data_IF_186377323693
#
_entry.id   IF_186377323693
#
_cell.length_a   1.000
_cell.length_b   1.000
_cell.length_c   1.000
_cell.angle_alpha   90.00
_cell.angle_beta   90.00
_cell.angle_gamma   90.00
#
_symmetry.space_group_name_H-M   'P 1'
#
loop_
_entity.id
_entity.type
_entity.pdbx_description
1 polymer ?
#
# COMPACT_ATOMS: atom_id res chain seq x y z
N UNK A 1 -1.58 -0.11 -3.06
CA UNK A 1 -0.53 1.56 -2.09
C UNK A 1 -0.49 1.16 -0.89
N UNK A 2 -0.01 2.22 -0.45
CA UNK A 2 0.01 2.30 1.03
C UNK A 2 0.26 4.08 1.12
N UNK A 3 0.65 4.25 2.34
CA UNK A 3 1.06 5.92 2.61
C UNK A 3 2.11 5.77 3.94
N UNK A 4 2.79 7.12 3.40
CA UNK A 4 3.73 7.03 4.69
C UNK A 4 3.35 7.35 6.02
N UNK A 5 4.46 7.04 7.09
CA UNK A 5 3.93 7.80 8.44
C UNK A 5 4.29 8.86 8.35
N UNK A 6 4.12 9.73 9.67
CA UNK A 6 5.08 11.06 10.08
C UNK A 6 4.98 12.26 8.63
N UNK A 7 4.01 11.40 7.52
CA UNK A 7 3.21 12.49 6.66
C UNK A 7 2.61 13.33 7.04
N UNK A 8 1.71 13.99 5.78
CA UNK A 8 0.08 14.98 5.51
C UNK A 8 -0.94 13.83 6.08
N UNK A 9 -1.30 13.34 7.66
CA UNK A 9 -2.41 12.36 7.49
C UNK A 9 -3.94 12.77 6.81
N UNK A 10 -3.91 13.61 6.26
CA UNK A 10 -5.22 14.33 5.82
C UNK A 10 -5.15 14.00 4.65
N UNK A 11 -4.11 13.48 3.77
CA UNK A 11 -4.04 12.92 2.31
C UNK A 11 -4.39 11.60 2.00
N UNK A 12 -4.50 10.97 3.57
CA UNK A 12 -4.43 9.67 3.23
C UNK A 12 -6.44 9.01 2.49
N UNK A 13 -7.32 9.44 3.27
CA UNK A 13 -8.35 9.37 3.08
C UNK A 13 -8.66 9.96 1.47
N UNK A 14 -7.95 10.96 0.76
CA UNK A 14 -8.37 11.65 -0.12
C UNK A 14 -7.18 10.56 -1.42
N UNK A 15 -6.31 10.20 -0.96
CA UNK A 15 -5.38 9.22 -2.39
C UNK A 15 -6.70 7.72 -1.80
N UNK A 16 -6.81 7.30 -1.01
CA UNK A 16 -7.68 6.11 -1.36
C UNK A 16 -9.19 6.40 -1.90
N UNK A 17 -9.48 7.09 -2.08
CA UNK A 17 -10.98 7.81 -3.02
C UNK A 17 -10.24 7.81 -4.05
N UNK A 18 -9.42 8.36 -4.55
CA UNK A 18 -8.72 8.88 -5.62
C UNK A 18 -8.76 7.01 -6.56
N UNK A 19 -8.04 5.97 -5.64
CA UNK A 19 -7.21 4.96 -5.90
C UNK A 19 -9.10 4.26 -6.12
N UNK A 20 -10.11 4.20 -5.22
CA UNK A 20 -10.99 2.92 -5.56
C UNK A 20 -11.60 3.64 -6.49
N UNK A 21 -12.18 4.91 -7.09
CA UNK A 21 -12.48 5.50 -8.24
C UNK A 21 -11.91 5.14 -9.44
N UNK A 22 -10.55 4.99 -9.44
CA UNK A 22 -10.06 4.79 -10.70
C UNK A 22 -9.67 3.48 -10.98
N UNK A 23 -9.29 1.98 -10.01
CA UNK A 23 -9.13 0.92 -9.78
C UNK A 23 -10.07 0.50 -9.85
N UNK A 24 -9.82 -1.10 -10.62
CA UNK A 24 -11.56 -2.04 -10.27
C UNK A 24 -11.30 -2.86 -8.97
N UNK A 25 -10.25 -3.26 -8.84
CA UNK A 25 -9.78 -3.92 -7.52
C UNK A 25 -8.28 -3.04 -6.63
N UNK A 26 -8.78 -3.10 -5.27
CA UNK A 26 -7.65 -1.91 -4.44
C UNK A 26 -6.77 -3.16 -3.90
N UNK A 27 -5.92 -3.24 -3.60
CA UNK A 27 -4.84 -3.73 -2.64
C UNK A 27 -4.31 -2.31 -1.82
N UNK A 28 -4.27 -2.50 -0.20
CA UNK A 28 -4.03 -1.34 0.79
C UNK A 28 -2.96 -2.23 1.50
N UNK A 29 -1.66 -1.73 1.31
CA UNK A 29 -0.72 -1.96 2.20
C UNK A 29 0.21 -0.82 2.83
N UNK A 30 1.93 -1.66 3.85
CA UNK A 30 2.78 -0.82 3.95
C UNK A 30 3.54 0.00 2.96
N UNK A 31 3.43 1.55 3.60
CA UNK A 31 4.94 2.15 2.61
C UNK A 31 5.80 2.49 3.95
N UNK A 32 6.03 3.83 4.18
CA UNK A 32 7.27 3.90 5.17
C UNK A 32 6.25 4.75 6.45
N UNK A 33 6.15 3.25 7.27
CA UNK A 33 5.24 3.38 8.60
C UNK A 33 6.19 4.69 9.56
N UNK A 34 7.17 4.44 9.62
CA UNK A 34 8.38 5.26 10.04
C UNK A 34 7.73 4.93 11.48
N UNK A 35 7.71 6.38 12.88
CA UNK A 35 6.99 6.45 14.20
C UNK A 35 5.88 5.84 14.36
N UNK A 36 4.40 5.94 13.42
CA UNK A 36 3.42 5.92 13.61
C UNK A 36 2.81 4.27 13.18
N UNK A 37 1.81 3.71 13.84
CA UNK A 37 1.61 2.49 13.84
C UNK A 37 0.96 2.21 12.66
N UNK A 38 1.55 0.90 11.70
CA UNK A 38 1.00 0.97 10.51
C UNK A 38 -0.34 0.46 10.31
N UNK A 39 -1.13 -0.27 11.34
CA UNK A 39 -2.22 -0.24 11.76
C UNK A 39 -2.87 0.73 11.50
N UNK A 40 -2.89 1.92 12.11
CA UNK A 40 -3.26 3.19 12.49
C UNK A 40 -3.44 3.89 10.68
N UNK A 41 -2.09 4.04 10.42
CA UNK A 41 -2.37 4.45 8.64
C UNK A 41 -3.36 3.26 7.69
N UNK A 42 -2.98 2.54 7.63
CA UNK A 42 -4.10 1.81 7.02
C UNK A 42 -5.65 1.88 7.51
N UNK A 43 -6.13 1.81 8.93
CA UNK A 43 -7.31 2.32 9.53
C UNK A 43 -7.61 3.97 8.23
N UNK A 44 -6.84 4.41 8.61
CA UNK A 44 -7.04 6.32 7.79
C UNK A 44 -7.42 5.98 6.69
N UNK A 45 -6.39 5.01 5.92
CA UNK A 45 -6.92 4.67 4.28
C UNK A 45 -8.05 4.15 4.25
N UNK A 46 -8.39 3.38 5.17
CA UNK A 46 -9.42 2.66 4.63
C UNK A 46 -10.96 3.62 4.93
N UNK A 47 -10.64 4.96 5.79
CA UNK A 47 -11.59 5.96 6.13
C UNK A 47 -11.96 6.71 4.96
N UNK A 48 -11.26 6.43 4.15
CA UNK A 48 -11.54 7.24 2.62
C UNK A 48 -12.34 6.36 1.84
N UNK A 49 -12.57 5.39 1.98
CA UNK A 49 -13.33 4.37 1.46
C UNK A 49 -14.71 4.36 1.59
N UNK A 50 -15.75 4.44 0.18
CA UNK A 50 -16.88 4.17 0.35
C UNK A 50 -17.33 3.02 0.50
N UNK A 51 -16.67 1.87 -0.12
CA UNK A 51 -16.90 0.56 0.06
C UNK A 51 -15.57 -0.23 0.81
N UNK A 52 -15.22 0.20 1.97
CA UNK A 52 -13.78 -0.32 2.71
C UNK A 52 -13.86 -1.66 2.28
N UNK A 53 -14.95 -2.51 2.46
CA UNK A 53 -14.91 -4.21 2.53
C UNK A 53 -14.51 -4.70 1.24
N UNK A 54 -14.65 -3.88 0.27
CA UNK A 54 -13.77 -4.57 -0.78
C UNK A 54 -12.54 -4.65 -0.99
N UNK A 55 -11.68 -3.55 -0.45
CA UNK A 55 -10.36 -3.57 -0.58
C UNK A 55 -9.81 -5.10 0.58
N UNK A 56 -8.61 -5.16 -0.24
CA UNK A 56 -8.25 -6.35 0.42
C UNK A 56 -6.99 -5.45 1.23
N UNK A 57 -6.37 -5.69 2.61
CA UNK A 57 -5.53 -5.43 3.68
C UNK A 57 -4.88 -6.40 3.39
N UNK A 58 -3.13 -6.43 3.54
CA UNK A 58 -2.40 -6.98 3.97
C UNK A 58 -1.08 -5.99 4.28
N UNK A 59 -0.60 -6.25 5.63
CA UNK A 59 0.11 -5.16 6.33
C UNK A 59 1.65 -5.45 5.52
N UNK A 60 2.16 -6.64 5.29
CA UNK A 60 3.35 -6.67 4.74
C UNK A 60 3.25 -6.63 3.39
N UNK A 61 4.13 -5.75 3.07
CA UNK A 61 4.23 -5.07 1.62
C UNK A 61 4.96 -6.12 0.37
N UNK A 62 5.44 -6.72 0.86
CA UNK A 62 6.00 -8.29 -0.01
C UNK A 62 5.14 -8.81 -0.36
N UNK A 63 4.48 -9.30 0.92
CA UNK A 63 3.26 -10.26 0.79
C UNK A 63 2.23 -9.95 -0.12
N UNK A 64 2.01 -8.46 -0.03
CA UNK A 64 1.03 -8.04 -0.85
C UNK A 64 0.97 -8.06 -2.04
N UNK A 65 2.24 -7.25 -2.69
CA UNK A 65 2.10 -7.60 -4.09
C UNK A 65 2.53 -9.20 -4.21
N UNK A 66 2.80 -10.54 -3.81
CA UNK A 66 2.85 -11.60 -4.52
C UNK A 66 1.46 -11.44 -4.35
N UNK A 67 0.87 -11.25 -3.06
CA UNK A 67 -0.61 -11.99 -3.63
C UNK A 67 -1.85 -11.58 -4.71
N UNK A 68 -1.38 -9.96 -4.94
CA UNK A 68 -1.83 -9.29 -6.16
C UNK A 68 -1.95 -9.95 -6.99
N UNK A 69 -0.23 -10.16 -7.88
CA UNK A 69 0.42 -11.38 -8.80
C UNK A 69 -0.49 -12.40 -8.72
N UNK A 70 -0.79 -13.36 -7.67
CA UNK A 70 -1.26 -14.37 -7.68
C UNK A 70 -2.97 -14.29 -8.11
N UNK A 71 -3.69 -12.76 -8.03
CA UNK A 71 -4.59 -13.20 -7.89
C UNK A 71 -5.20 -12.35 -8.90
N UNK A 72 -4.49 -11.94 -9.83
CA UNK A 72 -4.48 -11.82 -11.04
C UNK A 72 -5.10 -12.42 -12.30
N UNK A 73 -5.84 -11.78 -13.00
CA UNK A 73 -6.10 -12.31 -14.28
C UNK A 73 -5.18 -11.99 -15.41
N UNK A 74 -5.66 -13.16 -15.82
CA UNK A 74 -4.92 -12.58 -17.91
C UNK A 74 -5.63 -11.38 -18.23
N UNK A 75 -4.71 -10.40 -19.12
CA UNK A 75 -4.97 -9.39 -19.32
C UNK A 75 -5.09 -8.07 -18.23
N UNK A 76 -4.98 -8.15 -16.78
CA UNK A 76 -5.02 -7.53 -15.87
C UNK A 76 -3.80 -6.43 -15.93
N UNK A 77 -3.95 -5.50 -15.48
CA UNK A 77 -2.50 -4.47 -15.20
C UNK A 77 -2.32 -3.77 -13.88
N UNK A 78 -1.14 -5.00 -13.48
CA UNK A 78 -1.07 -4.75 -11.61
C UNK A 78 -0.07 -3.05 -11.83
N UNK A 79 -0.67 -2.26 -11.23
CA UNK A 79 0.15 -1.08 -10.61
C UNK A 79 0.79 -0.66 -8.89
N UNK A 80 1.41 -0.71 -8.97
CA UNK A 80 2.42 -1.01 -7.71
C UNK A 80 3.35 0.76 -7.10
N UNK A 81 2.03 1.04 -6.35
CA UNK A 81 2.19 2.62 -6.31
C UNK A 81 2.89 3.02 -5.13
N UNK A 82 3.67 4.10 -5.04
CA UNK A 82 4.20 4.81 -3.62
C UNK A 82 5.61 4.07 -3.31
N UNK A 83 6.09 3.21 -3.41
CA UNK A 83 7.64 3.23 -3.46
C UNK A 83 8.47 3.31 -5.00
N UNK A 84 8.39 3.06 -5.82
CA UNK A 84 9.27 2.96 -7.19
C UNK A 84 10.32 2.09 -7.02
N UNK A 85 11.21 3.20 -7.15
CA UNK A 85 12.73 3.31 -7.35
C UNK A 85 13.41 2.60 -5.50
N UNK A 86 12.61 3.35 -4.73
CA UNK A 86 13.22 3.10 -3.23
C UNK A 86 13.26 1.77 -3.35
N UNK A 87 14.75 1.83 -2.50
CA UNK A 87 15.63 0.07 -1.78
C UNK A 87 14.91 0.31 -0.78
N UNK A 88 14.70 0.49 0.12
CA UNK A 88 14.17 0.59 1.47
C UNK A 88 13.11 0.67 2.07
N UNK A 89 12.23 0.37 3.52
CA UNK A 89 11.19 0.81 3.61
C UNK A 89 11.63 1.43 5.81
N UNK A 90 11.13 2.05 6.20
CA UNK A 90 11.64 2.97 7.06
C UNK A 90 10.21 2.36 7.92
N UNK A 91 10.73 1.92 9.02
CA UNK A 91 10.04 1.38 9.91
C UNK A 91 10.15 2.17 11.18
N UNK A 92 9.97 2.69 11.93
CA UNK A 92 9.65 3.02 13.52
C UNK A 92 11.63 4.07 13.49
N UNK A 93 11.98 4.47 12.75
CA UNK A 93 13.22 4.98 12.86
C UNK A 93 14.69 4.33 12.09
N UNK A 94 14.24 2.97 11.69
CA UNK A 94 14.99 1.97 11.01
C UNK A 94 14.73 1.67 9.39
N UNK A 95 15.80 1.74 8.69
CA UNK A 95 15.53 1.56 7.40
C UNK A 95 15.88 0.06 7.12
N UNK A 96 14.90 -0.08 6.72
CA UNK A 96 15.19 -2.11 6.00
C UNK A 96 15.22 -1.85 4.77
N UNK A 97 16.33 -2.64 4.48
CA UNK A 97 16.48 -2.95 2.57
C UNK A 97 15.21 -3.76 2.46
N UNK A 98 14.55 -3.14 0.84
CA UNK A 98 13.92 -3.51 0.49
C UNK A 98 13.72 -3.18 -0.87
N UNK A 99 13.33 -3.51 -1.96
CA UNK A 99 13.60 -3.60 -3.23
C UNK A 99 12.38 -4.31 -4.26
N UNK A 100 11.40 -3.71 -4.41
CA UNK A 100 10.21 -4.51 -5.32
C UNK A 100 11.14 -5.14 -6.58
N UNK A 101 11.60 -4.16 -7.39
CA UNK A 101 11.98 -4.38 -8.50
C UNK A 101 12.92 -6.30 -8.33
N UNK A 102 13.99 -6.25 -7.38
CA UNK A 102 14.66 -7.24 -7.27
C UNK A 102 13.53 -8.66 -6.38
N UNK A 103 12.42 -8.42 -6.13
CA UNK A 103 11.50 -9.71 -5.44
C UNK A 103 11.39 -10.52 -7.08
N UNK A 104 11.37 -11.92 -6.76
CA UNK A 104 10.78 -13.20 -7.43
C UNK A 104 9.34 -13.47 -7.11
N UNK A 105 8.29 -12.82 -7.39
CA UNK A 105 6.87 -13.34 -7.86
C UNK A 105 6.93 -14.97 -8.34
#
# INVERSE_FOLDING_TARGET
FGCGGDRDAGKRPLMASVVERLADRLVVTNDNPRSEDPGQIIKAILGGLEQPEFATVIEDRGAAIAWTIENAAEGDVVLLAGKGHETYQDINGQRIDYDERNRTF
#
